data_IF_874188198523
#
_entry.id   IF_874188198523
#
_cell.length_a   1.000
_cell.length_b   1.000
_cell.length_c   1.000
_cell.angle_alpha   90.00
_cell.angle_beta   90.00
_cell.angle_gamma   90.00
#
_symmetry.space_group_name_H-M   'P 1'
#
loop_
_entity.id
_entity.type
_entity.pdbx_description
1 polymer ?
#
# COMPACT_ATOMS: atom_id res chain seq x y z
N UNK A 1 -19.96 1.13 -11.07
CA UNK A 1 -19.52 1.99 -9.65
C UNK A 1 -19.29 3.36 -10.68
N UNK A 2 -19.74 4.65 -10.02
CA UNK A 2 -19.55 5.87 -9.62
C UNK A 2 -18.27 6.68 -9.18
N UNK A 3 -17.47 6.93 -9.14
CA UNK A 3 -16.22 7.80 -8.98
C UNK A 3 -15.82 8.36 -7.15
N UNK A 4 -17.09 8.22 -6.93
CA UNK A 4 -17.85 8.37 -4.99
C UNK A 4 -17.31 7.27 -4.38
N UNK A 5 -17.95 5.92 -5.08
CA UNK A 5 -18.30 4.83 -4.92
C UNK A 5 -16.56 4.66 -4.66
N UNK A 6 -15.68 4.20 -5.63
CA UNK A 6 -14.53 4.17 -6.05
C UNK A 6 -13.30 4.83 -5.02
N UNK A 7 -13.76 6.15 -4.55
CA UNK A 7 -13.03 6.87 -3.59
C UNK A 7 -13.23 6.33 -2.35
N UNK A 8 -14.67 5.93 -1.99
CA UNK A 8 -15.15 5.75 -0.83
C UNK A 8 -14.42 4.35 -0.51
N UNK A 9 -13.81 3.72 -1.48
CA UNK A 9 -13.04 1.97 -1.17
C UNK A 9 -11.79 2.33 -1.22
N UNK A 10 -10.62 3.63 -1.98
CA UNK A 10 -9.84 4.13 -1.75
C UNK A 10 -9.60 4.06 0.11
N UNK A 11 -10.66 5.35 0.25
CA UNK A 11 -10.52 5.30 2.08
C UNK A 11 -10.65 4.37 2.80
N UNK A 12 -12.00 3.11 2.85
CA UNK A 12 -11.71 2.05 3.17
C UNK A 12 -10.43 0.97 3.46
N UNK A 13 -9.68 1.31 2.32
CA UNK A 13 -8.89 0.65 2.37
C UNK A 13 -7.89 1.03 3.43
N UNK A 14 -7.36 2.38 3.26
CA UNK A 14 -6.62 2.85 4.43
C UNK A 14 -6.93 2.95 5.82
N UNK A 15 -8.45 2.76 5.95
CA UNK A 15 -8.88 2.78 7.40
C UNK A 15 -9.25 1.20 7.79
N UNK A 16 -9.25 0.23 7.00
CA UNK A 16 -9.15 -0.91 7.56
C UNK A 16 -7.45 -1.47 7.62
N UNK A 17 -7.02 -1.02 7.14
CA UNK A 17 -5.44 -1.14 6.94
C UNK A 17 -4.70 -0.54 8.88
N UNK A 18 -5.12 0.70 8.80
CA UNK A 18 -4.74 1.20 10.31
C UNK A 18 -5.39 0.84 11.33
N UNK A 19 -6.52 0.86 10.96
CA UNK A 19 -7.52 0.12 12.36
C UNK A 19 -7.12 -1.37 12.90
N UNK A 20 -6.75 -2.22 11.82
CA UNK A 20 -6.03 -3.83 12.17
C UNK A 20 -4.55 -3.62 12.32
N UNK A 21 -3.82 -2.48 12.11
CA UNK A 21 -2.63 -2.23 12.45
C UNK A 21 -2.34 -2.10 13.78
N UNK A 22 -3.03 -0.99 14.46
CA UNK A 22 -3.06 -0.27 15.76
C UNK A 22 -3.94 -1.46 17.02
N UNK A 23 -4.96 -2.17 16.59
CA UNK A 23 -5.67 -3.46 17.21
C UNK A 23 -4.84 -4.80 17.17
N UNK A 24 -4.08 -4.96 16.00
CA UNK A 24 -3.26 -6.40 16.45
C UNK A 24 -2.43 -6.03 16.73
N UNK A 25 -1.38 -4.87 16.91
CA UNK A 25 0.27 -4.53 17.67
C UNK A 25 -0.40 -4.42 19.27
N UNK A 26 -1.30 -3.68 19.47
CA UNK A 26 -1.39 -3.54 20.63
C UNK A 26 -2.46 -4.55 21.55
N UNK A 27 -2.80 -5.62 20.83
CA UNK A 27 -3.04 -6.96 21.04
C UNK A 27 -1.50 -7.98 20.98
N UNK A 28 -0.28 -7.76 21.48
CA UNK A 28 0.63 -8.37 21.40
C UNK A 28 1.69 -7.95 21.91
N UNK A 29 2.11 -7.99 23.15
CA UNK A 29 2.35 -7.37 24.56
C UNK A 29 4.13 -7.43 24.36
N UNK A 30 4.53 -8.38 23.53
CA UNK A 30 5.87 -8.24 23.02
C UNK A 30 6.02 -7.11 21.60
N UNK A 31 5.26 -6.48 21.11
CA UNK A 31 5.32 -6.30 20.09
C UNK A 31 5.48 -4.65 19.85
N UNK A 32 7.24 -4.37 19.46
CA UNK A 32 7.58 -3.15 19.57
C UNK A 32 7.03 -2.52 18.73
N UNK A 33 6.96 -1.19 18.74
CA UNK A 33 6.49 -0.20 17.16
C UNK A 33 7.58 0.68 16.48
N UNK A 34 9.13 0.00 17.18
CA UNK A 34 10.39 0.59 17.20
C UNK A 34 10.98 -0.25 16.36
N UNK A 35 11.45 -2.00 16.64
CA UNK A 35 11.74 -3.09 16.15
C UNK A 35 11.47 -4.27 15.48
N UNK A 36 9.76 -4.08 15.68
CA UNK A 36 9.05 -5.14 14.81
C UNK A 36 8.61 -4.55 13.90
N UNK A 37 8.95 -5.25 12.64
CA UNK A 37 8.02 -5.02 11.68
C UNK A 37 6.80 -5.12 11.72
N UNK A 38 5.65 -4.29 10.65
CA UNK A 38 4.36 -4.15 10.28
C UNK A 38 4.18 -5.90 9.95
N UNK A 39 4.64 -6.78 9.09
CA UNK A 39 4.70 -7.75 8.29
C UNK A 39 5.05 -8.91 9.82
N UNK A 40 5.67 -9.01 10.83
CA UNK A 40 5.55 -9.59 11.71
C UNK A 40 3.81 -9.56 12.58
N UNK A 41 3.47 -8.96 12.35
CA UNK A 41 1.54 -9.22 12.60
C UNK A 41 1.03 -9.96 12.49
N UNK A 42 1.80 -10.54 11.30
CA UNK A 42 0.95 -12.01 9.94
C UNK A 42 2.02 -13.07 9.87
N UNK A 43 2.91 -13.26 11.02
CA UNK A 43 4.04 -13.78 10.44
C UNK A 43 3.44 -15.80 10.97
N UNK A 44 4.38 -16.26 10.77
CA UNK A 44 3.89 -18.15 10.83
C UNK A 44 3.42 -18.23 12.81
N UNK A 45 4.01 -17.63 13.32
CA UNK A 45 4.46 -17.55 15.13
C UNK A 45 3.32 -16.41 15.50
N UNK A 46 2.68 -15.47 14.72
CA UNK A 46 2.05 -14.83 15.48
C UNK A 46 1.10 -14.97 15.60
N UNK A 47 0.35 -14.60 16.84
CA UNK A 47 -1.06 -15.41 17.54
C UNK A 47 -1.63 -14.52 16.62
N UNK A 48 -3.09 -14.96 16.24
CA UNK A 48 -4.13 -14.45 15.76
C UNK A 48 -3.63 -13.79 14.11
N UNK A 49 -2.58 -14.89 13.72
CA UNK A 49 -2.11 -14.10 12.48
C UNK A 49 -2.89 -13.74 11.04
N UNK A 50 -4.11 -14.90 11.20
CA UNK A 50 -5.17 -14.68 9.81
C UNK A 50 -6.08 -13.47 9.98
N UNK A 51 -5.85 -12.99 11.08
CA UNK A 51 -6.98 -11.49 11.40
C UNK A 51 -6.18 -10.53 10.62
N UNK A 52 -5.02 -10.19 11.48
CA UNK A 52 -4.06 -9.49 10.55
C UNK A 52 -4.10 -9.36 9.24
N UNK A 53 -3.58 -10.96 8.24
CA UNK A 53 -3.34 -11.25 7.23
C UNK A 53 -4.39 -10.91 6.65
N UNK A 54 -5.81 -11.10 6.56
CA UNK A 54 -6.99 -10.82 6.38
C UNK A 54 -7.54 -9.36 6.34
N UNK A 55 -7.32 -8.29 7.38
CA UNK A 55 -7.73 -7.58 7.68
C UNK A 55 -6.40 -6.39 7.59
N UNK A 56 -5.59 -6.83 7.29
CA UNK A 56 -4.18 -6.08 7.27
C UNK A 56 -3.46 -6.52 5.57
N UNK A 57 -3.98 -7.17 5.23
CA UNK A 57 -3.13 -7.09 3.46
C UNK A 57 -4.18 -7.61 2.47
N UNK A 58 -5.16 -8.88 2.70
CA UNK A 58 -5.63 -9.33 2.00
C UNK A 58 -7.14 -8.30 1.57
N UNK A 59 -7.55 -7.39 2.49
CA UNK A 59 -8.92 -6.97 2.09
C UNK A 59 -8.16 -5.38 1.83
N UNK A 60 -7.22 -4.53 2.51
CA UNK A 60 -6.64 -3.52 1.62
C UNK A 60 -6.22 -4.02 0.15
N UNK A 61 -5.64 -4.66 0.40
CA UNK A 61 -4.58 -5.05 -1.32
C UNK A 61 -5.94 -4.87 -2.15
N UNK A 62 -7.03 -5.52 -1.86
CA UNK A 62 -8.27 -5.88 -2.83
C UNK A 62 -8.74 -4.55 -3.14
N UNK A 63 -9.21 -3.99 -1.95
CA UNK A 63 -9.79 -2.38 -2.00
C UNK A 63 -9.04 -1.43 -2.78
N UNK A 64 -8.07 -1.56 -2.95
CA UNK A 64 -6.61 -0.80 -3.36
C UNK A 64 -6.94 -1.37 -4.95
N UNK A 65 -6.63 -2.29 -5.33
CA UNK A 65 -7.09 -2.94 -6.79
C UNK A 65 -8.60 -2.03 -7.38
N UNK A 66 -9.40 -2.43 -6.27
CA UNK A 66 -10.80 -1.55 -7.13
C UNK A 66 -10.56 -0.55 -7.47
N UNK A 67 -10.28 0.07 -6.49
CA UNK A 67 -9.74 1.42 -6.45
C UNK A 67 -8.83 1.94 -7.29
N UNK A 68 -8.05 1.26 -7.94
CA UNK A 68 -6.88 1.41 -8.96
C UNK A 68 -7.33 2.08 -10.26
N UNK A 69 -8.50 0.70 -10.41
CA UNK A 69 -9.53 0.57 -11.44
C UNK A 69 -10.28 1.85 -11.82
N UNK A 70 -11.20 2.02 -10.16
CA UNK A 70 -11.63 3.60 -10.36
C UNK A 70 -11.09 4.82 -11.03
N UNK A 71 -9.81 5.26 -10.27
CA UNK A 71 -8.84 6.00 -10.84
C UNK A 71 -8.64 6.03 -11.72
N UNK A 72 -8.23 5.42 -12.12
CA UNK A 72 -7.88 5.25 -13.95
C UNK A 72 -9.22 5.64 -14.45
N UNK A 73 -10.00 4.86 -14.53
CA UNK A 73 -11.25 5.25 -15.09
C UNK A 73 -11.89 6.70 -15.01
N UNK A 74 -11.99 7.38 -13.71
CA UNK A 74 -12.09 9.09 -13.22
C UNK A 74 -11.01 10.03 -14.34
N UNK A 75 -9.71 9.40 -15.18
CA UNK A 75 -8.80 10.50 -15.30
C UNK A 75 -8.63 10.24 -17.21
N UNK A 76 -8.47 8.49 -17.35
CA UNK A 76 -8.21 8.30 -18.68
C UNK A 76 -8.95 8.70 -19.53
N UNK A 77 -8.98 9.13 -20.70
CA UNK A 77 -9.63 9.11 -22.37
C UNK A 77 -9.47 7.47 -23.00
N UNK A 78 -9.69 7.39 -24.20
CA UNK A 78 -9.67 7.00 -25.07
C UNK A 78 -7.99 5.82 -25.66
N UNK A 79 -7.71 7.12 -25.64
CA UNK A 79 -6.17 7.19 -26.05
C UNK A 79 -5.02 6.81 -24.77
N UNK A 80 -5.52 6.82 -23.65
CA UNK A 80 -4.72 6.96 -22.39
C UNK A 80 -4.24 5.55 -22.06
N UNK A 81 -2.36 5.64 -21.99
CA UNK A 81 -1.61 4.37 -21.73
C UNK A 81 -2.21 3.26 -20.58
N UNK A 82 -2.74 2.55 -20.74
CA UNK A 82 -3.01 1.42 -19.39
C UNK A 82 -1.96 1.12 -18.25
N UNK A 83 -0.59 1.45 -18.12
CA UNK A 83 0.34 1.49 -17.31
C UNK A 83 0.08 1.94 -15.60
N UNK A 84 -0.51 2.84 -15.67
CA UNK A 84 -0.58 3.44 -14.28
C UNK A 84 -1.85 2.61 -13.82
N UNK A 85 -2.83 1.97 -14.22
CA UNK A 85 -3.44 1.53 -14.13
C UNK A 85 -2.88 -0.10 -13.33
N UNK A 86 -2.22 -0.63 -14.21
CA UNK A 86 -2.01 -2.08 -14.16
C UNK A 86 -1.13 -1.75 -12.67
N UNK A 87 -0.10 -0.83 -12.89
CA UNK A 87 0.60 -0.40 -11.32
C UNK A 87 -0.10 -0.36 -10.01
N UNK A 88 -0.96 0.59 -10.05
CA UNK A 88 -2.00 0.54 -8.47
C UNK A 88 -2.67 -0.74 -8.17
N UNK A 89 -2.77 -1.65 -9.76
CA UNK A 89 -3.79 -2.77 -9.37
C UNK A 89 -3.04 -3.84 -8.66
N UNK A 90 -1.49 -3.96 -9.77
CA UNK A 90 -0.73 -5.09 -8.80
C UNK A 90 0.05 -4.69 -7.60
N UNK A 91 0.05 -3.34 -7.77
CA UNK A 91 0.37 -3.16 -6.00
C UNK A 91 -0.63 -4.07 -5.41
N UNK A 92 -1.77 -3.54 -5.39
CA UNK A 92 -2.82 -4.06 -4.23
C UNK A 92 -3.12 -5.57 -4.42
N UNK A 93 -3.04 -6.23 -5.82
CA UNK A 93 -3.27 -7.81 -5.64
C UNK A 93 -2.13 -8.00 -4.94
N UNK A 94 -0.68 -7.68 -5.19
CA UNK A 94 0.64 -8.40 -4.55
C UNK A 94 0.52 -8.06 -2.92
N UNK A 95 0.21 -6.73 -2.58
CA UNK A 95 -0.40 -6.63 -1.27
C UNK A 95 -1.31 -7.68 -0.87
N UNK A 96 -2.09 -8.47 -1.24
CA UNK A 96 -2.89 -9.38 -0.76
C UNK A 96 -2.16 -10.43 -0.84
N UNK A 97 -1.53 -10.73 -1.89
CA UNK A 97 -0.62 -12.10 -2.14
C UNK A 97 0.63 -12.11 -0.47
N UNK A 98 1.28 -11.26 -0.54
CA UNK A 98 1.86 -11.21 0.62
C UNK A 98 1.36 -11.66 2.08
N UNK A 99 -0.28 -11.26 2.02
CA UNK A 99 -1.29 -11.89 3.06
C UNK A 99 -1.34 -13.22 3.36
N UNK A 100 -1.22 -14.18 1.68
CA UNK A 100 -1.84 -15.27 1.46
C UNK A 100 -0.94 -16.19 2.17
N UNK A 101 0.12 -16.07 2.01
CA UNK A 101 1.31 -16.53 2.51
C UNK A 101 2.27 -15.41 3.99
N UNK A 102 1.77 -15.51 5.01
CA UNK A 102 2.62 -15.66 5.80
C UNK A 102 3.83 -15.75 6.20
N UNK A 103 4.60 -14.66 6.78
CA UNK A 103 6.17 -14.59 6.10
C UNK A 103 6.19 -15.43 7.90
N UNK A 104 7.85 -16.37 7.40
CA UNK A 104 8.44 -17.07 8.34
C UNK A 104 10.10 -16.18 8.22
N UNK A 105 9.97 -15.70 9.68
CA UNK A 105 11.29 -14.93 10.26
C UNK A 105 12.42 -15.45 10.80
N UNK A 106 11.88 -16.90 11.21
CA UNK A 106 12.86 -17.78 11.86
C UNK A 106 13.51 -18.55 10.47
N UNK A 107 12.67 -18.85 9.65
CA UNK A 107 13.27 -19.82 8.41
C UNK A 107 12.86 -18.44 6.85
N UNK A 108 14.14 -17.72 6.68
CA UNK A 108 14.02 -16.71 6.03
C UNK A 108 14.01 -17.27 4.17
N UNK A 109 14.57 -18.86 4.01
CA UNK A 109 14.68 -19.53 2.88
C UNK A 109 13.11 -20.53 2.74
N UNK A 110 12.24 -20.59 3.69
CA UNK A 110 11.10 -21.01 3.63
C UNK A 110 10.05 -20.87 2.31
N UNK A 111 9.73 -21.55 1.30
CA UNK A 111 8.76 -21.64 0.49
C UNK A 111 8.28 -20.02 0.83
N UNK A 112 7.13 -19.98 2.07
CA UNK A 112 6.00 -19.02 2.51
C UNK A 112 6.70 -17.56 2.70
N UNK A 113 8.11 -17.56 3.60
CA UNK A 113 9.00 -16.62 3.52
C UNK A 113 9.30 -15.46 1.84
N UNK A 114 9.77 -16.55 0.88
CA UNK A 114 9.66 -16.44 -0.10
C UNK A 114 8.59 -15.94 -1.13
N UNK A 115 7.61 -16.22 -0.84
CA UNK A 115 6.40 -16.02 -1.74
C UNK A 115 5.63 -14.38 -0.73
N UNK A 116 5.81 -14.12 0.27
CA UNK A 116 5.46 -13.23 1.51
C UNK A 116 6.31 -12.05 0.66
N UNK A 117 7.98 -12.05 0.46
CA UNK A 117 8.77 -10.97 0.23
C UNK A 117 8.33 -10.70 -0.88
N UNK A 118 7.96 -11.95 -1.91
CA UNK A 118 7.57 -11.31 -3.65
C UNK A 118 6.45 -10.45 -3.60
N UNK A 119 5.35 -10.88 -2.77
CA UNK A 119 4.36 -10.15 -2.45
C UNK A 119 4.38 -9.16 -1.83
N UNK A 120 5.39 -8.79 -0.65
CA UNK A 120 5.25 -7.38 -0.19
C UNK A 120 6.70 -6.36 -1.15
N UNK A 121 7.44 -6.86 -1.76
CA UNK A 121 8.60 -6.18 -3.00
C UNK A 121 7.97 -5.63 -3.89
N UNK A 122 6.58 -7.06 -4.54
CA UNK A 122 6.19 -6.76 -5.55
C UNK A 122 4.97 -6.06 -5.57
N UNK A 123 4.34 -5.43 -4.30
CA UNK A 123 3.35 -4.53 -4.11
C UNK A 123 3.95 -3.19 -4.24
N UNK A 124 5.44 -2.94 -3.68
CA UNK A 124 6.01 -1.58 -3.52
C UNK A 124 6.25 -1.20 -4.80
N UNK A 125 7.20 -2.19 -5.23
CA UNK A 125 7.58 -1.40 -7.13
C UNK A 125 6.48 -1.43 -8.12
N UNK A 126 5.59 -2.05 -7.60
CA UNK A 126 3.95 -1.72 -8.89
C UNK A 126 3.68 -0.34 -8.35
N UNK A 127 3.18 0.18 -6.78
CA UNK A 127 2.88 1.11 -6.11
C UNK A 127 4.31 2.39 -6.99
N UNK A 128 5.11 1.88 -6.97
CA UNK A 128 6.45 3.05 -7.50
C UNK A 128 6.29 3.67 -8.97
N UNK A 129 5.75 2.34 -9.96
CA UNK A 129 5.12 1.93 -11.40
C UNK A 129 4.18 3.00 -11.43
N UNK A 130 2.71 3.13 -11.05
CA UNK A 130 1.34 3.61 -10.66
C UNK A 130 1.93 4.99 -10.76
N UNK A 131 2.43 5.23 -9.44
CA UNK A 131 2.55 6.39 -8.77
C UNK A 131 3.52 7.42 -9.57
N UNK A 132 4.67 6.93 -10.48
CA UNK A 132 5.59 7.74 -10.83
C UNK A 132 4.82 8.05 -12.83
N UNK A 133 3.88 7.18 -13.17
CA UNK A 133 3.04 7.07 -14.52
C UNK A 133 1.46 7.50 -14.39
N UNK A 134 0.78 8.19 -13.27
CA UNK A 134 -0.19 8.60 -12.98
C UNK A 134 -0.16 10.32 -12.94
N UNK A 135 1.01 10.77 -13.10
CA UNK A 135 0.82 12.03 -13.61
C UNK A 135 0.63 12.14 -15.28
N UNK A 136 1.06 11.57 -15.89
CA UNK A 136 0.62 11.87 -17.19
C UNK A 136 -0.58 11.62 -17.71
N UNK A 137 -1.60 11.01 -16.75
CA UNK A 137 -2.95 10.87 -16.83
C UNK A 137 -3.40 12.20 -16.33
N UNK A 138 -2.90 12.73 -15.13
CA UNK A 138 -3.26 13.86 -14.33
C UNK A 138 -3.34 14.88 -15.00
N UNK A 139 -2.16 15.58 -15.87
CA UNK A 139 -1.55 16.28 -16.59
C UNK A 139 -2.95 16.65 -17.72
N UNK A 140 -3.76 16.00 -18.10
CA UNK A 140 -4.78 16.08 -19.15
C UNK A 140 -6.41 16.85 -18.63
N UNK A 141 -6.51 17.41 -17.05
CA UNK A 141 -7.35 18.65 -16.66
C UNK A 141 -6.92 19.56 -15.60
N UNK A 142 -7.05 20.29 -15.74
CA UNK A 142 -6.45 21.74 -14.54
C UNK A 142 -6.67 21.39 -13.07
N UNK A 143 -7.68 20.35 -12.88
CA UNK A 143 -8.26 19.89 -11.67
C UNK A 143 -7.19 18.52 -10.86
N UNK A 144 -6.93 17.92 -12.01
CA UNK A 144 -5.78 17.04 -11.67
C UNK A 144 -4.56 17.78 -11.38
N UNK A 145 -4.02 18.45 -12.46
CA UNK A 145 -2.33 18.96 -12.39
C UNK A 145 -2.16 19.36 -10.93
N UNK A 146 -3.21 20.10 -10.23
CA UNK A 146 -2.64 20.29 -8.78
C UNK A 146 -2.19 19.59 -7.91
N UNK A 147 -2.38 17.98 -8.45
CA UNK A 147 -2.52 17.05 -7.43
C UNK A 147 -1.50 16.46 -7.96
N UNK A 148 -0.27 16.41 -8.99
CA UNK A 148 0.85 15.99 -9.42
C UNK A 148 2.08 16.22 -8.08
N UNK A 149 2.50 17.28 -7.84
CA UNK A 149 3.37 18.01 -6.75
C UNK A 149 3.01 16.89 -5.52
N UNK A 150 1.72 17.71 -5.20
CA UNK A 150 1.53 16.36 -3.89
C UNK A 150 2.09 14.80 -3.88
N UNK A 151 1.45 14.19 -4.74
CA UNK A 151 1.45 12.88 -5.01
C UNK A 151 2.85 12.54 -5.04
N UNK A 152 3.58 12.96 -6.00
CA UNK A 152 4.99 12.92 -6.31
C UNK A 152 5.80 12.91 -5.03
N UNK A 153 5.78 13.99 -3.93
CA UNK A 153 6.20 14.17 -3.11
C UNK A 153 6.04 13.05 -2.11
N UNK A 154 4.94 12.47 -1.74
CA UNK A 154 4.51 11.16 -1.44
C UNK A 154 5.82 10.05 -1.82
N UNK A 155 5.40 9.96 -2.99
CA UNK A 155 6.25 8.97 -3.41
C UNK A 155 7.95 9.04 -3.46
N UNK A 156 8.26 9.89 -3.84
CA UNK A 156 9.65 10.20 -3.31
C UNK A 156 9.80 9.88 -1.83
N UNK A 157 9.06 10.40 -0.81
CA UNK A 157 9.24 10.41 0.65
C UNK A 157 9.23 8.76 0.80
N UNK A 158 8.66 8.06 0.33
CA UNK A 158 8.51 6.21 -0.09
C UNK A 158 9.70 6.07 -0.34
N UNK A 159 10.44 6.41 -0.72
CA UNK A 159 11.91 5.88 -1.70
C UNK A 159 13.00 6.49 -0.22
N UNK A 160 12.93 7.39 -0.27
CA UNK A 160 14.01 8.03 1.02
C UNK A 160 13.51 7.43 2.27
N UNK A 161 12.41 6.74 2.42
CA UNK A 161 12.35 6.26 4.14
C UNK A 161 12.55 4.88 3.91
N UNK A 162 12.54 4.21 2.43
CA UNK A 162 12.10 2.85 2.04
C UNK A 162 13.95 2.65 2.18
N UNK A 163 14.89 3.29 1.92
CA UNK A 163 16.25 2.80 2.31
C UNK A 163 16.09 3.14 3.99
N UNK A 164 15.29 2.57 4.41
CA UNK A 164 15.35 2.62 6.29
C UNK A 164 16.20 1.84 6.63
N UNK A 165 16.90 0.72 6.19
CA UNK A 165 18.30 0.11 7.00
C UNK A 165 19.14 0.86 6.61
N UNK A 166 19.35 2.19 6.17
CA UNK A 166 20.64 2.71 6.38
C UNK A 166 20.17 4.43 6.75
N UNK A 167 18.62 4.54 6.87
CA UNK A 167 18.23 5.60 8.06
C UNK A 167 17.92 5.42 9.13
N UNK A 168 17.54 4.24 9.74
CA UNK A 168 17.06 3.69 10.93
C UNK A 168 17.61 2.79 10.98
N UNK A 169 19.34 2.50 11.60
CA UNK A 169 20.16 0.56 11.42
C UNK A 169 19.60 0.71 12.71
N UNK A 170 19.35 1.02 13.42
CA UNK A 170 18.44 0.51 15.40
C UNK A 170 17.37 0.51 14.89
N UNK A 171 16.37 1.07 14.12
CA UNK A 171 14.85 1.17 14.59
C UNK A 171 14.18 0.77 13.15
N UNK A 172 14.88 -0.41 12.46
CA UNK A 172 14.52 -0.25 10.64
C UNK A 172 12.76 -0.44 10.92
N UNK A 173 12.24 -1.01 11.58
CA UNK A 173 10.56 -1.06 11.68
C UNK A 173 10.22 0.60 11.34
N UNK A 174 10.64 1.42 11.72
CA UNK A 174 10.27 3.06 11.75
C UNK A 174 10.01 3.08 10.17
N UNK A 175 11.50 3.28 9.72
CA UNK A 175 10.95 3.48 8.49
C UNK A 175 9.98 2.41 7.21
N UNK A 176 9.38 1.34 7.99
CA UNK A 176 8.74 0.35 7.04
C UNK A 176 7.19 1.33 7.50
N UNK A 177 7.16 1.77 8.66
CA UNK A 177 5.64 2.35 8.81
C UNK A 177 5.87 3.70 8.34
N UNK A 178 6.81 4.52 7.89
CA UNK A 178 6.85 5.93 7.28
C UNK A 178 6.60 5.77 5.90
N UNK A 179 7.09 4.05 5.68
CA UNK A 179 6.89 4.19 4.02
C UNK A 179 5.28 3.66 3.31
N UNK A 180 4.40 3.03 4.29
CA UNK A 180 3.39 2.57 4.96
C UNK A 180 2.16 4.28 4.86
N UNK A 181 2.58 4.97 5.88
CA UNK A 181 2.48 6.03 5.88
C UNK A 181 2.19 6.52 4.33
N UNK A 182 2.97 6.92 3.81
CA UNK A 182 3.01 8.02 2.70
C UNK A 182 2.21 6.83 1.24
N UNK A 183 2.43 5.97 1.34
CA UNK A 183 1.89 5.02 0.53
C UNK A 183 0.26 5.32 0.41
N UNK A 184 -0.01 5.10 1.83
CA UNK A 184 -1.77 5.43 2.47
C UNK A 184 -2.05 6.71 2.21
N UNK A 185 -1.29 7.89 2.68
CA UNK A 185 -1.32 8.88 2.14
C UNK A 185 -1.91 9.43 0.32
N UNK A 186 -0.92 8.63 -0.21
CA UNK A 186 -1.15 8.72 -2.12
C UNK A 186 -2.02 7.83 -1.69
N UNK A 187 -3.04 7.05 -1.36
CA UNK A 187 -4.06 6.34 -1.84
C UNK A 187 -5.28 7.69 -1.36
N UNK A 188 -5.18 8.00 -0.38
CA UNK A 188 -6.53 8.84 0.79
C UNK A 188 -7.01 9.76 -0.08
N UNK A 189 -5.46 10.94 -0.71
CA UNK A 189 -5.15 12.10 -1.41
C UNK A 189 -5.62 11.90 -2.54
N UNK A 190 -5.93 11.06 -3.33
CA UNK A 190 -6.05 10.70 -4.61
C UNK A 190 -7.59 9.97 -4.87
N UNK A 191 -7.74 9.48 -3.61
CA UNK A 191 -9.35 8.96 -3.39
C UNK A 191 -10.32 10.33 -2.79
N UNK A 192 -9.81 11.15 -2.33
CA UNK A 192 -10.17 12.34 -1.99
C UNK A 192 -10.42 13.08 -3.15
N UNK A 193 -9.59 13.43 -3.65
CA UNK A 193 -9.64 14.35 -5.20
C UNK A 193 -10.37 13.53 -6.02
N UNK A 194 -10.50 12.65 -6.30
CA UNK A 194 -11.98 11.36 -7.03
C UNK A 194 -13.19 11.81 -6.29
N UNK A 195 -13.37 11.74 -5.18
CA UNK A 195 -14.65 12.06 -4.77
C UNK A 195 -14.86 13.35 -4.89
N UNK A 196 -14.58 14.76 -5.30
CA UNK A 196 -14.43 15.98 -5.05
C UNK A 196 -14.27 16.38 -6.69
N UNK A 197 -14.42 15.24 -7.72
CA UNK A 197 -14.37 15.57 -9.05
C UNK A 197 -15.78 15.93 -9.22
#
# INVERSE_FOLDING_TARGET
>A
MTNKQYSIIGILAVVVFWSAYFIMANLRPEYSYLTKAISELGSIDAPNKWYWNIAGYITPGILIAIFGYGLYKGLATENSSKLPLYGIILSGLFMSFSGIFPGDFDNKNSTTMLLHTIGSFGSYAFFLLGAFTYPKLMKTSTYWKKVIKPTLIFTWLTIIFGGWVFVFPNTPAVGQRIVFSFYFIWIIFTAYKLYRQ
#
